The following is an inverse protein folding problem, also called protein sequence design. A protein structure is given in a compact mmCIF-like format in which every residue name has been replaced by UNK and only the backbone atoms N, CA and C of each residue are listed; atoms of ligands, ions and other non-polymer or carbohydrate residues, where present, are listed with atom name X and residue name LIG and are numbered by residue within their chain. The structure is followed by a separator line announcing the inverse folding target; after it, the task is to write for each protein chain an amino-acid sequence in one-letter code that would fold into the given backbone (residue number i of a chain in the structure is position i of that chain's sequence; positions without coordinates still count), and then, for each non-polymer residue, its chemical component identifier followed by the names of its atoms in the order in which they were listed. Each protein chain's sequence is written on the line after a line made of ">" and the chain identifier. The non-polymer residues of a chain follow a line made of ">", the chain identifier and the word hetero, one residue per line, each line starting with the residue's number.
data_IF_527405841650
#
_entry.id   IF_527405841650
#
_cell.length_a   1.000
_cell.length_b   1.000
_cell.length_c   1.000
_cell.angle_alpha   90.00
_cell.angle_beta   90.00
_cell.angle_gamma   90.00
#
_symmetry.space_group_name_H-M   'P 1'
#
loop_
_entity.id
_entity.type
_entity.pdbx_description
1 polymer ?
#
# COMPACT_ATOMS: atom_id res chain seq x y z
N UNK A 1 -40.80 -10.18 32.35
CA UNK A 1 -39.86 -10.17 31.49
C UNK A 1 -39.52 -11.61 30.56
N UNK A 2 -39.96 -11.27 29.13
CA UNK A 2 -39.82 -12.29 28.68
C UNK A 2 -40.23 -11.92 26.75
N UNK A 3 -39.71 -11.10 26.28
CA UNK A 3 -39.27 -10.73 24.70
C UNK A 3 -38.23 -10.69 24.02
N UNK A 4 -37.29 -10.48 24.72
CA UNK A 4 -36.25 -10.21 23.83
C UNK A 4 -35.08 -11.40 23.81
N UNK A 5 -35.44 -12.50 24.34
CA UNK A 5 -34.52 -13.56 23.84
C UNK A 5 -34.58 -14.44 22.34
N UNK A 6 -36.06 -14.12 22.20
CA UNK A 6 -36.36 -15.18 21.07
C UNK A 6 -35.86 -14.11 19.57
N UNK A 7 -35.54 -12.96 19.53
CA UNK A 7 -34.97 -12.15 18.79
C UNK A 7 -33.62 -12.60 18.14
N UNK A 8 -32.82 -12.61 19.31
CA UNK A 8 -31.42 -13.07 19.09
C UNK A 8 -31.43 -14.27 18.64
N UNK A 9 -31.76 -15.70 18.50
CA UNK A 9 -32.05 -16.93 18.34
C UNK A 9 -32.34 -16.66 16.88
N UNK A 10 -33.36 -15.87 16.38
CA UNK A 10 -33.86 -16.11 14.52
C UNK A 10 -32.10 -15.38 13.75
N UNK A 11 -31.30 -14.18 14.16
CA UNK A 11 -30.71 -14.01 13.30
C UNK A 11 -29.72 -14.92 13.04
N UNK A 12 -29.40 -16.03 14.51
CA UNK A 12 -27.99 -16.51 14.38
C UNK A 12 -29.11 -17.95 13.53
N UNK A 13 -29.52 -18.35 12.87
CA UNK A 13 -30.33 -19.30 12.32
C UNK A 13 -30.24 -18.68 10.64
N UNK A 14 -29.95 -17.36 10.01
CA UNK A 14 -29.78 -16.97 9.05
C UNK A 14 -28.50 -16.94 8.66
N UNK A 15 -27.27 -17.27 9.56
CA UNK A 15 -25.91 -17.44 8.78
C UNK A 15 -25.38 -19.08 8.91
N UNK A 16 -26.05 -19.81 9.07
CA UNK A 16 -26.18 -21.16 8.75
C UNK A 16 -26.34 -21.48 7.58
N UNK A 17 -26.75 -20.94 6.54
CA UNK A 17 -27.45 -21.97 6.00
C UNK A 17 -26.38 -21.11 4.08
N UNK A 18 -25.40 -21.10 4.29
CA UNK A 18 -24.75 -20.68 2.93
C UNK A 18 -23.45 -21.98 3.08
N UNK A 19 -23.47 -23.16 4.02
CA UNK A 19 -22.31 -23.79 4.03
C UNK A 19 -23.03 -25.25 4.16
N UNK A 20 -23.73 -25.24 2.71
CA UNK A 20 -23.65 -26.96 2.42
C UNK A 20 -24.18 -26.60 0.63
N UNK A 21 -22.71 -27.55 -0.06
CA UNK A 21 -23.17 -28.46 -1.63
C UNK A 21 -22.04 -27.54 -2.35
N UNK A 22 -21.05 -27.54 -1.93
CA UNK A 22 -19.84 -28.31 -3.11
C UNK A 22 -19.06 -29.28 -2.84
N UNK A 23 -20.10 -30.66 -3.05
CA UNK A 23 -18.97 -31.89 -3.53
C UNK A 23 -18.84 -32.46 -5.00
N UNK A 24 -17.98 -32.47 -5.36
CA UNK A 24 -17.99 -33.34 -6.41
C UNK A 24 -19.08 -32.93 -7.74
N UNK A 25 -18.47 -32.07 -8.62
CA UNK A 25 -18.79 -32.23 -9.98
C UNK A 25 -17.55 -31.65 -10.84
N UNK A 26 -16.21 -32.16 -11.22
CA UNK A 26 -15.26 -32.34 -11.98
C UNK A 26 -15.69 -32.30 -13.55
N UNK A 27 -16.48 -32.12 -14.38
CA UNK A 27 -16.99 -31.57 -15.49
C UNK A 27 -16.10 -31.29 -16.36
N UNK A 28 -15.38 -30.72 -17.13
CA UNK A 28 -14.65 -30.47 -18.07
C UNK A 28 -15.60 -29.10 -19.00
N UNK A 29 -15.46 -28.02 -17.87
CA UNK A 29 -15.80 -26.66 -18.66
C UNK A 29 -14.63 -26.08 -19.38
N UNK A 30 -14.48 -26.23 -20.83
CA UNK A 30 -13.54 -25.69 -21.19
C UNK A 30 -13.58 -24.22 -21.06
N UNK A 31 -12.25 -23.85 -20.52
CA UNK A 31 -12.14 -22.60 -20.57
C UNK A 31 -12.86 -21.99 -22.04
N UNK A 32 -13.42 -20.89 -21.64
CA UNK A 32 -13.74 -20.20 -22.98
C UNK A 32 -12.45 -18.40 -22.60
N UNK A 33 -11.58 -18.75 -23.20
CA UNK A 33 -10.56 -17.48 -23.40
C UNK A 33 -11.21 -16.03 -23.52
N UNK A 34 -11.35 -15.53 -22.20
CA UNK A 34 -11.58 -14.24 -22.20
C UNK A 34 -10.67 -13.08 -22.34
N UNK A 35 -10.37 -12.53 -23.70
CA UNK A 35 -9.30 -11.85 -23.78
C UNK A 35 -9.74 -10.45 -23.17
N UNK A 36 -8.72 -9.76 -22.00
CA UNK A 36 -9.39 -8.54 -21.39
C UNK A 36 -8.15 -8.79 -20.72
N UNK A 37 -7.59 -7.41 -20.88
CA UNK A 37 -6.31 -7.24 -19.96
C UNK A 37 -4.70 -8.29 -20.53
N UNK A 38 -4.04 -7.86 -21.17
CA UNK A 38 -2.97 -9.07 -21.22
C UNK A 38 -1.74 -7.69 -20.19
N UNK A 39 -1.75 -8.04 -18.70
CA UNK A 39 -1.20 -7.54 -17.76
C UNK A 39 -0.58 -8.66 -17.49
N UNK A 40 0.60 -8.99 -17.74
CA UNK A 40 1.84 -10.40 -16.75
C UNK A 40 1.57 -10.19 -15.31
N UNK A 41 0.42 -10.51 -15.00
CA UNK A 41 0.34 -10.72 -13.56
C UNK A 41 1.48 -11.69 -13.02
N UNK A 42 2.31 -11.76 -12.36
CA UNK A 42 3.00 -12.25 -11.67
C UNK A 42 2.44 -13.37 -10.83
N UNK A 43 2.75 -13.73 -10.06
CA UNK A 43 2.95 -15.26 -9.19
C UNK A 43 2.22 -14.40 -7.63
N UNK A 44 1.28 -14.62 -7.76
CA UNK A 44 0.30 -13.53 -6.67
C UNK A 44 -0.70 -12.35 -6.50
N UNK A 45 -0.30 -12.09 -7.78
CA UNK A 45 -1.52 -11.00 -8.64
C UNK A 45 -0.61 -9.39 -8.59
N UNK A 46 0.32 -9.14 -8.20
CA UNK A 46 1.23 -8.11 -8.20
C UNK A 46 1.49 -7.24 -9.90
N UNK A 47 1.41 -6.50 -9.84
CA UNK A 47 1.90 -5.64 -11.29
C UNK A 47 3.31 -5.46 -11.75
N UNK A 48 3.75 -6.70 -12.49
CA UNK A 48 5.25 -6.71 -12.81
C UNK A 48 5.68 -6.58 -14.15
N UNK A 49 5.46 -5.38 -14.94
CA UNK A 49 5.39 -5.19 -16.51
C UNK A 49 7.27 -4.50 -16.65
N UNK A 50 7.56 -5.15 -17.89
CA UNK A 50 8.94 -4.55 -17.65
C UNK A 50 9.37 -3.45 -18.61
N UNK A 51 7.98 -2.84 -18.62
CA UNK A 51 7.38 -1.30 -19.25
C UNK A 51 6.82 -0.71 -19.00
N UNK A 52 6.61 0.54 -19.48
CA UNK A 52 5.59 1.64 -19.19
C UNK A 52 5.21 3.01 -18.65
N UNK A 53 4.15 3.64 -18.27
CA UNK A 53 4.46 4.69 -17.59
C UNK A 53 4.55 4.55 -16.21
N UNK A 54 5.18 5.57 -15.79
CA UNK A 54 5.22 5.60 -14.00
C UNK A 54 5.27 7.26 -13.64
N UNK A 55 4.92 7.31 -12.33
CA UNK A 55 5.19 8.56 -12.04
C UNK A 55 6.60 7.99 -10.81
N UNK A 56 7.40 9.86 -10.41
CA UNK A 56 8.50 9.84 -10.01
C UNK A 56 8.55 10.98 -8.75
N UNK A 57 9.12 10.59 -7.62
CA UNK A 57 9.48 11.23 -6.70
C UNK A 57 10.91 11.22 -5.96
N UNK A 58 10.99 11.85 -5.04
CA UNK A 58 12.48 11.82 -4.57
C UNK A 58 11.95 11.56 -2.94
N UNK A 59 12.35 11.00 -2.32
CA UNK A 59 13.04 10.65 -1.02
C UNK A 59 14.45 10.59 -0.45
N UNK A 60 14.32 10.73 1.16
CA UNK A 60 15.64 10.59 1.43
C UNK A 60 15.48 9.25 2.78
N UNK A 61 16.63 8.64 3.22
CA UNK A 61 16.92 7.40 4.31
C UNK A 61 17.17 6.20 3.28
N UNK A 62 17.16 5.96 2.45
CA UNK A 62 17.56 4.78 1.51
C UNK A 62 18.57 3.88 1.93
N UNK A 63 19.23 3.97 3.44
CA UNK A 63 19.99 3.34 3.71
C UNK A 63 20.23 2.06 4.09
N UNK A 64 18.82 1.83 4.52
CA UNK A 64 18.23 0.34 5.26
C UNK A 64 17.28 -0.26 4.26
N UNK A 65 17.30 -0.18 3.15
CA UNK A 65 16.01 -0.18 2.20
C UNK A 65 15.59 -2.00 2.07
N UNK A 66 14.50 -1.66 2.08
CA UNK A 66 13.86 -3.40 2.17
C UNK A 66 14.13 -4.32 1.29
N UNK A 67 15.12 -4.25 0.45
CA UNK A 67 15.35 -5.66 -0.17
C UNK A 67 16.49 -6.04 0.89
N UNK A 68 17.33 -5.43 1.36
CA UNK A 68 18.02 -6.26 3.38
C UNK A 68 19.33 -5.61 2.50
N UNK A 69 19.81 -5.41 1.38
CA UNK A 69 21.44 -4.95 0.94
C UNK A 69 21.35 -3.59 0.95
N UNK A 70 22.57 -3.13 1.44
CA UNK A 70 22.81 -1.51 1.60
C UNK A 70 23.25 -1.65 0.63
N UNK A 71 23.46 0.14 -0.34
CA UNK A 71 24.24 0.30 -1.42
C UNK A 71 25.56 0.82 -0.99
N UNK A 72 26.86 0.83 -1.59
CA UNK A 72 27.68 1.70 -1.44
C UNK A 72 27.41 3.15 -2.25
N UNK A 73 27.49 2.44 -3.58
CA UNK A 73 27.41 3.67 -4.81
C UNK A 73 26.29 2.84 -5.89
N UNK A 74 25.90 3.99 -6.29
CA UNK A 74 24.80 4.22 -7.87
C UNK A 74 23.35 4.54 -7.21
N UNK A 75 22.68 4.87 -8.66
CA UNK A 75 21.07 5.48 -8.36
C UNK A 75 20.41 3.87 -8.13
N UNK A 76 19.35 4.52 -6.84
CA UNK A 76 18.53 3.83 -5.97
C UNK A 76 17.06 4.16 -6.23
N UNK A 77 15.86 3.62 -6.11
CA UNK A 77 14.81 4.02 -6.04
C UNK A 77 13.72 2.91 -5.23
N UNK A 78 12.54 3.33 -4.26
CA UNK A 78 11.64 2.70 -4.00
C UNK A 78 11.20 2.57 -5.19
N UNK A 79 10.19 1.68 -5.15
CA UNK A 79 9.06 0.85 -6.00
C UNK A 79 7.79 1.06 -5.15
N UNK A 80 6.59 1.37 -5.81
CA UNK A 80 5.53 1.12 -5.23
C UNK A 80 4.91 -0.28 -4.89
N UNK A 81 4.50 -0.48 -3.69
CA UNK A 81 3.91 -1.58 -3.28
C UNK A 81 3.43 -3.31 -4.47
N UNK A 82 2.30 -2.15 -5.18
CA UNK A 82 1.82 -3.30 -5.88
C UNK A 82 2.78 -3.56 -7.35
N UNK A 83 4.05 -2.97 -7.21
CA UNK A 83 4.88 -3.86 -8.49
C UNK A 83 6.35 -3.91 -7.68
N UNK A 84 6.44 -3.58 -6.54
CA UNK A 84 7.77 -4.44 -5.39
C UNK A 84 7.59 -6.02 -5.51
N UNK A 85 5.85 -6.14 -5.15
CA UNK A 85 6.14 -7.83 -4.61
C UNK A 85 6.16 -8.28 -3.75
N UNK A 86 6.07 -7.43 -2.35
CA UNK A 86 6.08 -8.06 -1.13
C UNK A 86 5.25 -7.00 -0.25
N UNK A 87 4.78 -6.87 0.74
CA UNK A 87 4.71 -6.03 1.92
C UNK A 87 5.29 -5.48 3.21
N UNK A 88 6.25 -6.52 2.96
CA UNK A 88 7.75 -6.58 3.71
C UNK A 88 9.13 -7.61 3.42
N UNK A 89 9.75 -7.44 3.82
CA UNK A 89 10.88 -7.74 3.01
C UNK A 89 11.45 -7.45 1.90
N UNK A 90 11.63 -8.82 1.19
CA UNK A 90 11.68 -8.66 -0.44
C UNK A 90 10.76 -9.13 -1.27
N UNK A 91 10.74 -8.37 -2.29
CA UNK A 91 9.63 -8.47 -3.60
C UNK A 91 10.68 -9.19 -4.47
N UNK A 92 9.40 -9.44 -5.81
CA UNK A 92 10.74 -9.71 -6.87
C UNK A 92 10.89 -8.28 -7.73
N UNK A 93 10.70 -6.96 -7.30
CA UNK A 93 11.83 -6.04 -8.07
C UNK A 93 12.87 -6.04 -7.41
N UNK A 94 13.08 -6.84 -6.37
CA UNK A 94 14.60 -6.52 -5.80
C UNK A 94 15.51 -6.41 -6.62
N UNK A 95 16.05 -5.78 -6.66
CA UNK A 95 17.94 -5.70 -7.64
C UNK A 95 17.63 -5.46 -9.11
N UNK A 96 16.30 -5.00 -9.32
CA UNK A 96 15.83 -5.11 -10.87
C UNK A 96 16.59 -3.40 -11.41
N UNK A 97 16.95 -3.57 -12.24
CA UNK A 97 17.61 -2.26 -13.43
C UNK A 97 16.59 -1.68 -13.56
N UNK A 98 16.39 -0.69 -14.05
CA UNK A 98 14.91 0.73 -14.52
C UNK A 98 15.65 1.58 -15.04
N UNK A 99 16.10 1.75 -16.58
CA UNK A 99 16.23 3.05 -17.56
C UNK A 99 14.56 4.00 -17.39
N UNK A 100 14.92 4.90 -16.88
CA UNK A 100 13.46 6.22 -16.60
C UNK A 100 13.70 7.25 -17.00
N UNK A 101 12.80 7.96 -17.91
CA UNK A 101 12.78 8.56 -18.21
C UNK A 101 11.25 9.83 -18.01
N UNK A 102 11.89 11.16 -17.84
CA UNK A 102 10.83 12.05 -17.26
C UNK A 102 10.18 12.51 -18.81
N UNK A 103 8.78 12.57 -18.89
CA UNK A 103 8.42 13.10 -20.59
C UNK A 103 7.26 14.50 -19.79
N UNK A 104 6.72 14.52 -18.98
CA UNK A 104 5.95 15.46 -17.97
C UNK A 104 5.83 15.92 -17.10
N UNK A 105 5.67 17.37 -16.55
CA UNK A 105 5.20 17.43 -15.28
C UNK A 105 3.53 16.84 -14.69
N UNK A 106 3.01 16.72 -13.05
CA UNK A 106 2.26 16.07 -12.98
C UNK A 106 1.22 17.21 -12.75
N UNK A 107 1.41 18.55 -12.96
CA UNK A 107 0.44 19.28 -13.01
C UNK A 107 0.95 20.52 -14.30
N UNK A 108 -0.30 20.67 -14.93
CA UNK A 108 -0.20 22.03 -15.86
C UNK A 108 0.15 23.20 -15.55
N UNK A 109 0.88 23.63 -14.99
CA UNK A 109 1.46 24.96 -14.25
C UNK A 109 3.15 24.54 -15.20
N UNK A 110 2.91 25.86 -16.06
CA UNK A 110 3.94 26.11 -17.30
C UNK A 110 5.13 25.96 -16.74
N UNK A 111 5.49 24.70 -16.34
CA UNK A 111 7.62 24.28 -17.03
C UNK A 111 7.75 24.40 -17.73
N UNK A 112 8.51 25.82 -17.96
CA UNK A 112 8.83 25.45 -19.96
C UNK A 112 10.48 24.81 -19.87
N UNK A 113 11.15 24.23 -18.71
CA UNK A 113 12.69 23.84 -18.70
C UNK A 113 13.13 22.02 -18.86
N UNK A 114 13.96 22.41 -18.69
CA UNK A 114 14.37 20.60 -19.12
C UNK A 114 13.64 19.55 -18.48
N UNK A 115 12.71 18.78 -19.58
CA UNK A 115 12.61 17.53 -18.21
C UNK A 115 13.11 16.86 -17.68
N UNK A 116 14.71 17.37 -17.30
CA UNK A 116 15.36 16.65 -16.46
C UNK A 116 16.47 15.07 -17.46
N UNK A 117 17.00 14.38 -16.58
CA UNK A 117 17.88 13.08 -17.74
C UNK A 117 16.97 11.80 -17.43
N UNK A 118 16.92 10.94 -18.58
CA UNK A 118 17.23 9.70 -18.66
C UNK A 118 18.17 9.08 -17.33
N UNK A 119 18.22 8.53 -16.56
CA UNK A 119 19.00 7.16 -15.75
C UNK A 119 18.54 6.32 -15.82
N UNK A 120 19.31 5.32 -15.20
CA UNK A 120 19.14 3.86 -14.87
C UNK A 120 19.04 3.81 -13.41
N UNK A 121 18.20 3.32 -12.46
CA UNK A 121 17.78 3.09 -11.39
C UNK A 121 17.84 1.91 -11.04
N UNK A 122 18.42 1.16 -9.87
CA UNK A 122 18.39 -0.23 -8.90
C UNK A 122 16.85 -0.05 -8.03
N UNK A 123 15.97 -0.71 -7.93
CA UNK A 123 15.12 -0.70 -7.18
C UNK A 123 15.34 -1.88 -6.10
N UNK A 124 16.46 -1.04 -4.97
CA UNK A 124 16.19 -1.33 -3.49
C UNK A 124 15.06 -1.60 -2.59
N UNK A 125 14.23 -0.56 -2.86
CA UNK A 125 13.46 -0.14 -1.47
C UNK A 125 12.11 -0.27 -1.75
N UNK A 126 11.15 -0.33 -0.71
CA UNK A 126 9.82 -0.56 -1.04
C UNK A 126 9.43 1.12 -0.56
N UNK A 127 8.26 1.32 -1.55
CA UNK A 127 7.17 2.59 -1.40
C UNK A 127 5.76 2.02 -1.12
N UNK A 128 5.58 2.13 0.28
CA UNK A 128 4.69 1.66 0.89
C UNK A 128 3.27 2.50 0.25
N UNK A 129 2.16 1.34 0.82
CA UNK A 129 1.10 1.89 0.72
C UNK A 129 0.90 2.78 2.02
N UNK A 130 0.39 4.44 1.67
CA UNK A 130 0.25 5.09 2.84
C UNK A 130 -1.00 5.12 3.37
N UNK A 131 -1.63 4.60 4.24
CA UNK A 131 -2.98 4.18 4.70
C UNK A 131 -3.86 5.95 5.60
N UNK A 132 -2.41 6.53 5.60
CA UNK A 132 -3.15 7.66 6.79
C UNK A 132 -2.61 9.27 5.50
N UNK A 133 -2.43 9.44 4.17
CA UNK A 133 -2.70 10.66 3.97
C UNK A 133 -1.71 10.84 3.08
N UNK A 134 -0.55 9.79 2.99
CA UNK A 134 0.66 10.68 2.54
C UNK A 134 0.75 10.41 1.04
N UNK A 135 1.85 11.39 0.17
CA UNK A 135 2.09 11.34 -1.02
C UNK A 135 1.38 10.53 -1.62
N UNK A 136 0.39 10.77 -2.35
CA UNK A 136 -0.61 9.73 -3.23
C UNK A 136 -0.08 8.85 -4.86
N UNK A 137 1.35 8.60 -4.32
CA UNK A 137 2.15 8.23 -5.55
C UNK A 137 2.70 6.38 -5.22
N UNK A 138 2.68 6.06 -4.45
CA UNK A 138 2.36 4.31 -4.30
C UNK A 138 1.20 3.89 -3.70
N UNK A 139 0.04 4.28 -3.89
CA UNK A 139 -1.28 3.52 -3.76
C UNK A 139 -2.14 3.20 -4.37
N UNK A 140 -1.63 2.20 -5.53
CA UNK A 140 -2.11 1.24 -6.47
C UNK A 140 -1.98 0.03 -5.19
N UNK A 141 -3.27 -0.46 -6.05
CA UNK A 141 -3.96 -1.66 -5.42
C UNK A 141 -4.09 -1.98 -6.86
N UNK A 142 -4.72 -3.46 -6.31
CA UNK A 142 -5.51 -4.33 -7.51
C UNK A 142 -6.67 -3.95 -7.77
N UNK A 143 -7.44 -3.72 -7.31
CA UNK A 143 -8.90 -3.07 -7.44
C UNK A 143 -8.52 -1.40 -8.11
N UNK A 144 -7.32 -0.80 -7.77
CA UNK A 144 -7.16 0.57 -8.37
C UNK A 144 -5.72 0.54 -8.75
N UNK A 145 -5.13 -0.15 -10.00
CA UNK A 145 -3.93 -0.45 -10.46
C UNK A 145 -3.37 0.99 -10.56
N UNK A 146 -3.88 1.79 -10.61
CA UNK A 146 -3.11 3.26 -11.00
C UNK A 146 -3.20 4.44 -9.72
N UNK A 147 -2.20 5.23 -9.65
CA UNK A 147 -2.09 6.10 -8.53
C UNK A 147 -3.08 6.94 -9.06
N UNK A 148 -2.88 8.22 -8.14
CA UNK A 148 -3.44 9.36 -8.83
C UNK A 148 -3.62 10.35 -10.07
N UNK A 149 -2.15 9.87 -10.64
CA UNK A 149 -1.62 10.20 -11.79
C UNK A 149 -1.97 9.85 -12.89
N UNK A 150 -2.74 8.39 -12.59
CA UNK A 150 -3.11 7.31 -13.62
C UNK A 150 -1.90 6.63 -13.87
N UNK A 151 -0.64 6.79 -13.34
CA UNK A 151 0.48 5.60 -13.12
C UNK A 151 0.24 4.23 -12.28
N UNK A 152 0.37 3.55 -13.07
CA UNK A 152 0.72 2.23 -12.81
C UNK A 152 2.07 1.53 -11.76
N UNK A 153 2.76 2.03 -11.96
CA UNK A 153 4.69 1.89 -11.55
C UNK A 153 4.30 3.86 -11.09
N UNK A 154 5.65 3.45 -9.50
CA UNK A 154 5.88 4.75 -9.03
C UNK A 154 7.33 4.46 -8.65
N UNK A 155 8.06 5.36 -9.01
CA UNK A 155 9.94 5.25 -8.34
C UNK A 155 9.87 6.18 -7.55
N UNK A 156 10.32 6.21 -6.36
CA UNK A 156 10.72 7.20 -5.21
C UNK A 156 12.37 7.11 -5.53
N UNK A 157 12.75 8.09 -5.92
CA UNK A 157 14.08 7.74 -6.01
C UNK A 157 15.44 8.37 -4.50
N UNK A 158 16.22 8.13 -4.58
CA UNK A 158 16.63 7.99 -3.07
C UNK A 158 17.82 9.58 -3.73
N UNK A 159 17.55 10.37 -2.60
CA UNK A 159 18.22 11.50 -2.67
C UNK A 159 19.61 11.25 -2.44
N UNK A 160 20.45 10.30 -1.10
CA UNK A 160 21.38 10.20 -0.78
C UNK A 160 22.65 9.24 -1.59
N UNK A 161 21.79 8.56 -2.72
CA UNK A 161 22.43 7.97 -4.22
C UNK A 161 22.68 8.55 -5.20
N UNK A 162 22.39 9.85 -5.08
CA UNK A 162 22.41 11.56 -6.46
C UNK A 162 21.22 10.90 -7.74
N UNK A 163 20.06 9.57 -7.13
CA UNK A 163 19.28 9.33 -8.41
C UNK A 163 18.50 11.23 -8.22
N UNK A 164 18.21 11.79 -7.56
CA UNK A 164 16.84 12.49 -7.40
C UNK A 164 17.70 13.93 -8.46
N UNK A 165 18.44 14.00 -7.77
CA UNK A 165 19.33 15.38 -8.31
C UNK A 165 20.05 15.26 -9.86
N UNK A 166 19.95 13.80 -10.30
CA UNK A 166 20.49 13.30 -11.39
C UNK A 166 19.15 13.23 -12.64
N UNK A 167 18.26 13.06 -11.94
CA UNK A 167 16.65 12.77 -12.49
C UNK A 167 16.19 14.09 -12.75
N UNK A 168 15.97 14.80 -11.69
CA UNK A 168 15.19 16.39 -11.90
C UNK A 168 15.16 17.49 -11.76
N UNK A 169 15.04 18.16 -12.97
CA UNK A 169 15.68 19.63 -12.90
C UNK A 169 15.27 20.09 -11.52
N UNK A 170 16.26 21.32 -11.39
CA UNK A 170 16.08 22.19 -10.49
C UNK A 170 14.55 22.74 -10.02
N UNK A 171 14.37 22.59 -8.91
CA UNK A 171 12.82 22.42 -7.88
C UNK A 171 11.63 22.08 -8.71
N UNK A 172 12.29 20.93 -9.32
CA UNK A 172 11.23 20.20 -9.83
C UNK A 172 11.27 18.60 -8.80
N UNK A 173 9.90 18.95 -7.93
CA UNK A 173 10.26 17.41 -7.04
C UNK A 173 9.20 15.98 -7.28
N UNK A 174 8.36 16.25 -8.61
CA UNK A 174 7.50 15.28 -8.66
C UNK A 174 7.57 15.61 -10.55
N UNK A 175 7.70 14.57 -11.08
CA UNK A 175 7.24 14.43 -13.01
C UNK A 175 6.70 12.47 -13.55
N UNK A 176 6.60 12.81 -14.39
CA UNK A 176 5.56 11.33 -14.99
C UNK A 176 6.67 10.82 -16.48
N UNK A 177 6.43 9.54 -16.04
CA UNK A 177 7.09 9.53 -17.77
C UNK A 177 7.13 8.28 -18.02
N UNK A 178 8.07 7.73 -18.37
CA UNK A 178 8.45 5.73 -19.13
C UNK A 178 9.57 5.36 -18.12
N UNK A 179 9.16 3.79 -18.38
CA UNK A 179 10.48 2.89 -17.65
C UNK A 179 10.28 1.78 -18.71
N UNK A 180 11.37 1.28 -18.36
CA UNK A 180 11.92 -0.10 -19.41
C UNK A 180 12.84 -0.65 -17.86
N UNK A 181 12.91 -1.89 -18.05
CA UNK A 181 13.35 -2.81 -17.18
C UNK A 181 14.90 -3.27 -18.30
N UNK A 182 15.77 -3.33 -17.35
CA UNK A 182 17.48 -3.01 -18.45
C UNK A 182 18.00 -4.15 -17.59
N UNK A 183 18.65 -4.76 -18.14
CA UNK A 183 19.88 -5.70 -17.56
C UNK A 183 20.66 -4.64 -17.09
N UNK A 184 20.82 -4.80 -15.52
CA UNK A 184 22.44 -4.23 -14.95
C UNK A 184 23.57 -4.12 -15.19
N UNK A 185 23.51 -4.70 -15.96
CA UNK A 185 25.13 -4.43 -16.66
C UNK A 185 24.75 -4.30 -18.40
N UNK A 186 23.41 -4.02 -18.52
CA UNK A 186 23.57 -3.52 -20.09
C UNK A 186 24.18 -2.27 -20.39
N UNK A 187 25.20 -2.85 -21.47
CA UNK A 187 26.19 -1.48 -22.76
C UNK A 187 25.42 -1.42 -23.44
N UNK A 188 24.09 -1.15 -23.37
CA UNK A 188 22.93 -1.05 -24.65
C UNK A 188 22.79 0.69 -24.21
N UNK A 189 22.70 1.11 -23.53
CA UNK A 189 22.30 2.65 -23.05
C UNK A 189 23.50 3.41 -23.94
N UNK A 190 23.13 4.46 -24.74
CA UNK A 190 23.77 5.72 -25.00
C UNK A 190 23.19 6.79 -24.91
N UNK A 191 23.09 7.19 -23.32
CA UNK A 191 22.47 8.49 -23.23
C UNK A 191 23.15 9.26 -21.76
N UNK A 192 22.55 10.36 -21.35
CA UNK A 192 22.66 11.85 -21.79
C UNK A 192 24.73 11.96 -21.21
N UNK A 193 25.02 11.24 -20.32
CA UNK A 193 26.23 11.12 -20.60
C UNK A 193 27.73 9.79 -20.83
N UNK A 194 27.13 8.74 -21.37
CA UNK A 194 27.95 7.68 -22.29
C UNK A 194 27.72 6.43 -21.37
N UNK A 195 27.29 6.37 -19.86
CA UNK A 195 27.22 5.27 -19.41
C UNK A 195 25.86 4.53 -19.58
N UNK A 196 26.09 2.99 -19.87
CA UNK A 196 25.14 2.44 -20.48
C UNK A 196 24.38 1.34 -19.76
N UNK A 197 25.14 1.38 -18.53
CA UNK A 197 24.71 0.92 -17.46
C UNK A 197 24.69 1.11 -15.86
N UNK A 198 23.62 0.67 -15.05
CA UNK A 198 23.70 0.84 -13.82
C UNK A 198 25.28 0.51 -13.20
N UNK A 199 25.86 1.80 -12.75
CA UNK A 199 26.91 1.88 -12.05
C UNK A 199 26.91 2.01 -10.73
N UNK A 200 27.20 0.84 -9.61
CA UNK A 200 26.62 0.95 -8.39
C UNK A 200 27.76 -0.35 -7.77
N UNK A 201 28.10 -0.59 -6.54
CA UNK A 201 28.06 -1.18 -5.77
C UNK A 201 27.04 -1.69 -4.38
N UNK A 202 26.77 -3.42 -4.50
CA UNK A 202 25.87 -3.58 -3.53
C UNK A 202 27.00 -3.12 -2.07
N UNK A 203 26.41 -3.07 -0.84
CA UNK A 203 27.46 -3.40 0.08
C UNK A 203 27.15 -4.53 1.11
N UNK A 204 26.79 -4.96 2.37
CA UNK A 204 26.81 -5.75 3.28
C UNK A 204 24.82 -6.25 3.67
N UNK A 205 24.70 -7.38 3.38
CA UNK A 205 23.66 -8.16 3.78
C UNK A 205 23.66 -7.65 5.40
N UNK A 206 21.88 -6.55 5.09
CA UNK A 206 21.57 -6.11 6.67
C UNK A 206 20.93 -7.49 7.68
N UNK A 207 20.54 -8.21 6.82
CA UNK A 207 19.53 -9.02 7.24
C UNK A 207 19.35 -10.49 7.18
N UNK A 208 19.16 -11.73 7.63
CA UNK A 208 18.35 -13.01 6.98
C UNK A 208 17.14 -12.83 6.17
N UNK A 209 17.59 -13.25 4.64
CA UNK A 209 17.13 -13.78 3.92
C UNK A 209 16.71 -12.40 2.91
N UNK A 210 17.90 -11.49 3.15
CA UNK A 210 17.58 -10.23 1.78
C UNK A 210 17.79 -11.19 0.50
N UNK A 211 17.89 -9.89 -0.71
CA UNK A 211 17.98 -10.90 -1.82
C UNK A 211 17.78 -9.53 -2.94
N UNK A 212 18.83 -9.29 -3.70
CA UNK A 212 19.15 -8.39 -4.71
C UNK A 212 19.21 -8.98 -6.08
N UNK A 213 18.13 -9.51 -7.55
CA UNK A 213 18.51 -9.52 -8.63
C UNK A 213 19.81 -9.05 -8.94
N UNK A 214 21.12 -9.85 -9.62
CA UNK A 214 21.95 -9.25 -10.57
C UNK A 214 21.72 -9.10 -11.73
N UNK A 215 22.87 -9.09 -12.30
CA UNK A 215 22.93 -8.65 -13.95
C UNK A 215 22.32 -9.60 -14.79
N UNK A 216 22.31 -11.28 -14.10
CA UNK A 216 22.16 -12.13 -14.45
C UNK A 216 20.44 -12.87 -14.73
N UNK A 217 20.22 -11.79 -13.52
CA UNK A 217 18.30 -11.99 -13.41
C UNK A 217 17.46 -11.20 -14.73
N UNK A 218 16.93 -12.37 -14.99
CA UNK A 218 15.66 -12.26 -16.01
C UNK A 218 15.14 -11.16 -16.46
N UNK A 219 15.01 -10.68 -17.01
CA UNK A 219 13.87 -9.27 -17.13
C UNK A 219 12.40 -10.03 -17.13
N UNK A 220 11.42 -8.81 -16.53
CA UNK A 220 9.88 -9.48 -16.48
C UNK A 220 9.60 -9.80 -17.29
N UNK A 221 8.94 -10.97 -17.43
CA UNK A 221 7.49 -11.94 -16.16
C UNK A 221 8.97 -12.88 -16.11
N UNK A 222 9.61 -13.04 -15.79
CA UNK A 222 10.51 -13.78 -15.20
C UNK A 222 10.89 -13.49 -13.61
N UNK A 223 11.26 -14.33 -13.01
CA UNK A 223 11.14 -14.64 -11.42
C UNK A 223 12.73 -13.85 -11.11
N UNK A 224 13.38 -12.98 -10.10
CA UNK A 224 14.75 -12.92 -9.65
C UNK A 224 14.39 -13.24 -8.17
N UNK A 225 13.91 -12.27 -7.45
CA UNK A 225 13.96 -12.53 -5.85
C UNK A 225 12.68 -13.17 -5.28
N UNK A 226 11.67 -13.66 -5.87
CA UNK A 226 10.28 -13.76 -5.89
C UNK A 226 9.28 -12.85 -4.94
N UNK A 227 8.17 -12.67 -5.47
CA UNK A 227 7.29 -12.43 -4.50
C UNK A 227 7.13 -13.00 -3.03
N UNK A 228 6.27 -11.74 -1.96
CA UNK A 228 6.43 -12.57 -1.25
C UNK A 228 4.83 -11.77 -0.38
N UNK A 229 4.40 -13.27 -0.39
CA UNK A 229 2.73 -13.05 0.34
C UNK A 229 2.16 -13.21 -0.94
N UNK A 230 0.47 -12.87 -0.30
CA UNK A 230 -0.78 -12.90 -1.82
C UNK A 230 -1.23 -11.30 -1.29
N UNK A 231 -1.56 -10.98 -2.44
CA UNK A 231 -2.20 -9.40 -2.35
C UNK A 231 -3.31 -9.22 -2.40
N UNK A 232 -3.39 -8.89 -0.99
CA UNK A 232 -4.79 -8.48 0.37
C UNK A 232 -5.95 -9.75 -0.24
N UNK A 233 -5.48 -10.91 -0.08
CA UNK A 233 -6.64 -12.28 -0.31
C UNK A 233 -8.13 -11.24 0.57
N UNK A 234 -8.97 -11.41 -0.34
CA UNK A 234 -10.54 -10.94 0.56
C UNK A 234 -10.23 -11.82 1.54
N UNK A 235 -10.05 -13.41 1.37
CA UNK A 235 -9.87 -14.06 2.95
C UNK A 235 -9.23 -13.97 4.11
N UNK A 236 -7.64 -13.08 3.69
CA UNK A 236 -7.32 -12.61 4.72
C UNK A 236 -7.95 -11.59 5.32
N UNK A 237 -8.27 -9.96 4.57
CA UNK A 237 -9.32 -9.44 5.20
C UNK A 237 -10.28 -9.63 5.70
N UNK A 238 -11.19 -10.52 5.40
CA UNK A 238 -12.11 -11.04 5.69
C UNK A 238 -11.65 -12.13 7.23
N UNK A 239 -10.87 -12.48 7.00
CA UNK A 239 -10.60 -12.83 8.44
C UNK A 239 -10.09 -12.54 9.66
N UNK A 240 -9.26 -11.36 9.43
CA UNK A 240 -8.98 -10.24 10.14
C UNK A 240 -10.30 -9.65 10.48
N UNK A 241 -11.33 -9.03 9.80
CA UNK A 241 -13.08 -9.17 9.96
C UNK A 241 -13.20 -9.76 11.27
N UNK A 242 -13.08 -10.97 10.65
CA UNK A 242 -13.94 -11.84 11.36
C UNK A 242 -13.41 -12.07 12.71
N UNK A 243 -11.89 -12.03 12.91
CA UNK A 243 -11.44 -11.83 14.46
C UNK A 243 -11.31 -10.68 14.86
N UNK A 244 -11.72 -9.54 14.67
CA UNK A 244 -11.84 -8.36 15.05
C UNK A 244 -13.54 -8.39 15.63
N UNK A 245 -14.43 -8.86 14.78
CA UNK A 245 -15.56 -9.18 15.26
C UNK A 245 -15.95 -10.11 15.91
N UNK A 246 -15.45 -11.30 16.16
CA UNK A 246 -15.66 -12.48 17.24
C UNK A 246 -15.23 -11.53 18.14
N UNK A 247 -13.65 -11.10 18.72
CA UNK A 247 -13.22 -10.26 20.00
C UNK A 247 -14.01 -9.45 20.45
N UNK A 248 -14.89 -8.78 19.53
CA UNK A 248 -15.41 -7.23 19.85
C UNK A 248 -16.47 -7.91 20.70
N UNK A 249 -17.41 -9.09 20.00
CA UNK A 249 -18.44 -10.09 20.58
C UNK A 249 -18.27 -10.94 21.70
N UNK A 250 -17.12 -11.49 22.03
CA UNK A 250 -16.97 -11.52 23.60
C UNK A 250 -16.75 -10.91 24.48
N UNK A 251 -16.22 -9.37 24.30
CA UNK A 251 -15.81 -8.20 25.11
C UNK A 251 -17.61 -7.65 25.38
N UNK A 252 -18.29 -7.89 24.65
CA UNK A 252 -19.83 -7.25 24.86
C UNK A 252 -20.23 -8.53 25.44
N UNK A 253 -20.48 -9.48 25.04
CA UNK A 253 -21.10 -10.62 26.52
C UNK A 253 -20.14 -10.96 27.69
N UNK A 254 -18.61 -10.78 27.64
CA UNK A 254 -18.59 -10.47 29.15
C UNK A 254 -19.13 -9.58 30.27
N UNK A 255 -19.04 -8.03 29.28
CA UNK A 255 -19.80 -7.02 29.87
C UNK A 255 -21.28 -7.28 30.22
N UNK A 256 -22.02 -7.82 29.27
CA UNK A 256 -23.43 -8.28 30.00
C UNK A 256 -23.55 -9.27 30.65
N UNK A 257 -22.39 -9.67 30.89
CA UNK A 257 -22.87 -11.07 32.03
C UNK A 257 -22.86 -10.32 33.58
N UNK A 258 -21.73 -9.63 33.18
CA UNK A 258 -21.51 -8.80 34.64
C UNK A 258 -22.49 -7.92 35.21
N UNK A 259 -23.63 -7.82 34.63
CA UNK A 259 -24.55 -6.77 35.02
C UNK A 259 -25.82 -8.03 35.62
N UNK A 260 -25.86 -9.05 34.87
CA UNK A 260 -27.15 -10.27 35.31
C UNK A 260 -26.73 -10.53 37.14
N UNK A 261 -25.60 -10.63 37.24
CA UNK A 261 -25.21 -11.42 38.48
C UNK A 261 -25.01 -10.63 40.24
N UNK A 262 -26.22 -9.51 40.09
CA UNK A 262 -25.55 -8.70 41.79
C UNK A 262 -26.65 -7.71 41.51
N UNK A 263 -27.76 -7.85 42.06
CA UNK A 263 -29.31 -7.29 41.78
C UNK A 263 -29.79 -7.67 43.21
N UNK A 264 -29.24 -8.33 43.99
CA UNK A 264 -29.77 -7.93 45.71
C UNK A 264 -30.47 -6.87 45.89
N UNK A 265 -31.48 -6.59 45.47
CA UNK A 265 -32.07 -5.41 45.50
C UNK A 265 -32.65 -5.38 47.35
N UNK A 266 -31.72 -4.14 48.05
CA UNK A 266 -31.81 -3.89 49.48
C UNK A 266 -32.69 -2.87 49.01
N UNK A 267 -34.23 -2.61 50.05
CA UNK A 267 -35.25 -1.50 49.94
C UNK A 267 -34.80 -0.39 50.43
N UNK A 268 -34.54 0.28 49.28
CA UNK A 268 -34.78 1.88 49.60
C UNK A 268 -35.33 2.23 50.43
N UNK A 269 -35.25 3.10 51.28
CA UNK A 269 -35.91 3.96 52.19
C UNK A 269 -36.32 5.21 51.73
N UNK A 270 -37.81 5.75 51.35
CA UNK A 270 -37.76 6.77 50.74
C UNK A 270 -37.58 8.10 51.82
N UNK A 271 -36.64 9.14 51.60
CA UNK A 271 -36.27 10.14 52.26
C UNK A 271 -36.69 11.55 51.48
N UNK A 272 -37.77 11.80 51.64
CA UNK A 272 -38.00 13.32 51.51
C UNK A 272 -37.54 14.29 51.16
N UNK A 273 -36.96 14.82 49.79
CA UNK A 273 -36.21 16.17 49.54
C UNK A 273 -37.54 16.62 49.46
N UNK A 274 -37.38 18.20 50.10
CA UNK A 274 -37.85 19.35 49.50
C UNK A 274 -37.20 20.16 48.90
N UNK A 275 -37.70 20.19 47.91
CA UNK A 275 -37.25 20.88 46.55
C UNK A 275 -37.47 22.18 46.99
N UNK A 276 -36.75 23.71 47.52
CA UNK A 276 -36.97 25.12 47.10
C UNK A 276 -36.23 25.36 46.15
N UNK A 277 -37.42 26.19 45.46
CA UNK A 277 -37.62 26.41 43.55
C UNK A 277 -36.40 27.98 44.43
N UNK A 278 -35.42 28.22 43.61
CA UNK A 278 -34.07 29.59 43.72
C UNK A 278 -34.76 29.50 41.87
N UNK A 279 -35.41 30.87 41.46
CA UNK A 279 -35.38 31.53 40.64
C UNK A 279 -34.26 32.56 40.46
N UNK A 280 -33.33 32.35 39.58
CA UNK A 280 -32.35 33.57 39.07
C UNK A 280 -32.24 32.84 37.98
N UNK A 281 -31.43 34.10 36.92
CA UNK A 281 -30.91 33.68 36.07
C UNK A 281 -31.16 33.75 34.43
N UNK A 282 -31.99 34.24 34.26
CA UNK A 282 -32.32 34.93 32.19
C UNK A 282 -31.27 36.04 32.38
N UNK A 283 -29.67 35.52 31.06
CA UNK A 283 -29.36 36.96 30.80
C UNK A 283 -28.40 36.47 29.05
N UNK A 284 -28.91 36.09 28.10
CA UNK A 284 -28.89 37.22 27.05
C UNK A 284 -27.45 36.55 26.65
N UNK A 285 -26.96 35.84 25.57
CA UNK A 285 -25.78 36.07 24.58
C UNK A 285 -26.61 36.36 23.35
N UNK A 286 -26.73 37.47 23.33
CA UNK A 286 -26.70 38.07 21.54
C UNK A 286 -26.00 39.34 21.35
N UNK A 287 -24.61 38.91 20.44
CA UNK A 287 -23.87 39.85 20.03
C UNK A 287 -22.26 39.33 20.05
N UNK A 288 -22.12 38.88 18.88
CA UNK A 288 -20.59 39.34 18.36
C UNK A 288 -20.41 38.52 16.72
N UNK A 289 -20.78 38.41 15.77
CA UNK A 289 -20.33 38.58 14.92
C UNK A 289 -20.84 39.80 13.94
N UNK A 290 -19.49 40.58 13.97
CA UNK A 290 -18.92 41.02 12.50
C UNK A 290 -17.52 41.71 13.14
N UNK A 291 -16.42 42.08 12.13
CA UNK A 291 -15.33 42.22 11.73
C UNK A 291 -14.10 41.05 12.80
N UNK A 292 -13.72 40.61 11.57
CA UNK A 292 -12.42 40.67 11.18
C UNK A 292 -12.09 39.62 9.85
#
# INVERSE_FOLDING_TARGET
>A
MKPALALVLVLISTLALASGDIVHHCTKAKAKTKTGITGNTSDGGWVQNPEGEASFTAYSGCQTPSCGISMTSGYTAAVNLLSFGAYDGTGDACGRCFKITPTRYPDSRHHTGSMGNTIVVRATDLCPFSSGGGPPWCNQTVSKPVNQHGMKMHFDLCEQSGASSAFFPSDVGAMLGNYTEVSCSSTEWQGSEGKPEWQGSEGGQLWGGACMGNSTTPLWPQRGCGNRGTKHSLARALIQFGLMYTLRIRTLFAILRRDVGSATMEPRKVMHTRVERSEDGLKTESEKAERM
#
